data_IF_721217431799
#
_entry.id   IF_721217431799
#
_cell.length_a   1.000
_cell.length_b   1.000
_cell.length_c   1.000
_cell.angle_alpha   90.00
_cell.angle_beta   90.00
_cell.angle_gamma   90.00
#
_symmetry.space_group_name_H-M   'P 1'
#
loop_
_entity.id
_entity.type
_entity.pdbx_description
1 polymer ?
#
# COMPACT_ATOMS: atom_id res chain seq x y z
N UNK A 1 -7.00 -16.73 54.90
CA UNK A 1 -7.25 -17.15 53.43
C UNK A 1 -6.35 -17.35 52.62
N UNK A 2 -5.79 -18.61 52.04
CA UNK A 2 -5.14 -18.84 51.17
C UNK A 2 -5.14 -17.82 50.38
N UNK A 3 -4.64 -17.22 49.09
CA UNK A 3 -4.39 -16.40 47.96
C UNK A 3 -3.45 -17.49 47.15
N UNK A 4 -4.05 -17.82 46.17
CA UNK A 4 -3.20 -17.97 44.82
C UNK A 4 -1.99 -17.58 44.48
N UNK A 5 -2.06 -16.39 45.04
CA UNK A 5 -0.89 -15.47 44.60
C UNK A 5 0.78 -16.61 46.45
N UNK A 6 -0.07 -17.12 47.38
CA UNK A 6 0.77 -17.33 48.07
C UNK A 6 1.19 -19.15 47.91
N UNK A 7 0.96 -19.49 47.15
CA UNK A 7 0.96 -20.78 46.39
C UNK A 7 3.22 -20.70 45.75
N UNK A 8 3.61 -22.22 46.71
CA UNK A 8 4.45 -22.18 45.88
C UNK A 8 4.39 -21.84 44.62
N UNK A 9 6.01 -21.74 43.58
CA UNK A 9 6.00 -21.59 41.89
C UNK A 9 6.15 -23.01 41.31
N UNK A 10 6.23 -24.28 42.07
CA UNK A 10 6.07 -25.52 41.55
C UNK A 10 4.48 -25.79 41.57
N UNK A 11 3.49 -25.47 42.55
CA UNK A 11 2.24 -26.10 42.67
C UNK A 11 1.30 -25.25 41.77
N UNK A 12 1.71 -24.32 41.40
CA UNK A 12 1.07 -23.04 40.31
C UNK A 12 1.34 -23.47 38.95
N UNK A 13 2.68 -24.39 38.64
CA UNK A 13 3.27 -24.83 37.54
C UNK A 13 2.43 -26.10 37.42
N UNK A 14 2.53 -26.90 38.34
CA UNK A 14 1.00 -28.41 38.23
C UNK A 14 -0.08 -27.96 38.24
N UNK A 15 -0.90 -26.72 38.71
CA UNK A 15 -1.69 -26.16 38.17
C UNK A 15 -2.46 -26.05 36.68
N UNK A 16 -1.59 -25.18 36.41
CA UNK A 16 -1.20 -25.10 34.71
C UNK A 16 -0.77 -25.69 33.67
N UNK A 17 -0.10 -27.54 34.40
CA UNK A 17 0.08 -28.00 33.38
C UNK A 17 -0.95 -29.41 32.92
N UNK A 18 -1.68 -28.94 34.20
CA UNK A 18 -3.21 -29.62 34.08
C UNK A 18 -4.10 -29.11 33.36
N UNK A 19 -3.76 -27.56 33.27
CA UNK A 19 -5.09 -26.89 32.28
C UNK A 19 -4.63 -27.37 30.76
N UNK A 20 -5.74 -28.56 30.10
CA UNK A 20 -5.19 -28.56 28.71
C UNK A 20 -5.61 -27.49 27.83
N UNK A 21 -6.30 -26.44 27.66
CA UNK A 21 -7.07 -25.47 27.43
C UNK A 21 -5.72 -24.02 27.59
N UNK A 22 -5.14 -23.87 26.40
CA UNK A 22 -4.59 -22.50 26.32
C UNK A 22 -5.28 -20.97 26.58
N UNK A 23 -6.43 -20.81 26.41
CA UNK A 23 -7.40 -19.92 26.61
C UNK A 23 -7.36 -19.50 28.17
N UNK A 24 -7.70 -20.75 29.25
CA UNK A 24 -7.93 -20.86 30.43
C UNK A 24 -6.24 -20.87 30.98
N UNK A 25 -5.67 -21.20 30.74
CA UNK A 25 -4.23 -20.56 30.95
C UNK A 25 -4.10 -19.16 31.12
N UNK A 26 -3.99 -18.72 29.83
CA UNK A 26 -4.30 -17.31 29.69
C UNK A 26 -5.19 -16.26 30.03
N UNK A 27 -6.70 -16.30 30.71
CA UNK A 27 -7.11 -16.41 31.91
C UNK A 27 -6.59 -16.32 32.57
N UNK A 28 -5.80 -17.09 33.26
CA UNK A 28 -5.43 -17.64 34.77
C UNK A 28 -4.16 -16.14 34.96
N UNK A 29 -3.11 -16.46 34.00
CA UNK A 29 -2.04 -15.58 33.77
C UNK A 29 -2.41 -14.12 33.98
N UNK A 30 -3.57 -13.61 33.68
CA UNK A 30 -4.09 -11.99 33.62
C UNK A 30 -5.00 -11.56 35.11
N UNK A 31 -5.21 -12.46 36.09
CA UNK A 31 -5.06 -12.58 37.36
C UNK A 31 -4.60 -11.95 38.04
N UNK A 32 -3.50 -12.34 38.38
CA UNK A 32 -2.32 -11.25 39.07
C UNK A 32 -0.87 -11.28 38.65
N UNK A 33 0.09 -10.29 38.84
CA UNK A 33 1.28 -10.44 38.85
C UNK A 33 2.58 -11.78 38.61
N UNK A 34 2.58 -12.13 39.60
CA UNK A 34 2.88 -13.82 40.17
C UNK A 34 2.65 -14.43 39.04
N UNK A 35 1.12 -14.98 38.91
CA UNK A 35 0.62 -16.13 38.08
C UNK A 35 0.75 -15.88 36.02
N UNK A 36 1.38 -14.30 36.14
CA UNK A 36 1.62 -13.97 35.04
C UNK A 36 3.04 -14.51 34.53
N UNK A 37 4.08 -14.02 35.78
CA UNK A 37 5.19 -14.35 35.54
C UNK A 37 5.36 -15.86 35.45
N UNK A 38 5.12 -16.93 35.84
CA UNK A 38 4.40 -18.01 36.34
C UNK A 38 3.86 -18.64 34.70
N UNK A 39 2.96 -17.80 34.20
CA UNK A 39 2.35 -19.03 33.20
C UNK A 39 2.50 -18.85 31.82
N UNK A 40 3.34 -17.48 31.62
CA UNK A 40 4.17 -16.79 30.35
C UNK A 40 4.95 -17.98 29.71
N UNK A 41 6.05 -18.21 30.47
CA UNK A 41 6.36 -19.49 29.73
C UNK A 41 6.45 -20.47 29.21
N UNK A 42 4.78 -21.36 29.84
CA UNK A 42 4.36 -22.22 29.38
C UNK A 42 3.26 -21.87 28.43
N UNK A 43 2.59 -20.51 28.36
CA UNK A 43 1.97 -20.20 27.14
C UNK A 43 2.93 -20.18 26.27
N UNK A 44 3.86 -19.42 25.86
CA UNK A 44 4.96 -19.56 25.05
C UNK A 44 5.55 -20.59 24.71
N UNK A 45 5.57 -21.38 25.38
CA UNK A 45 5.81 -23.11 25.05
C UNK A 45 4.63 -23.75 24.03
N UNK A 46 3.47 -23.47 24.77
CA UNK A 46 2.55 -23.80 23.66
C UNK A 46 2.24 -23.19 22.54
N UNK A 47 2.62 -21.90 22.49
CA UNK A 47 2.23 -21.09 21.27
C UNK A 47 3.34 -21.51 20.23
N UNK A 48 4.97 -22.20 20.85
CA UNK A 48 5.41 -22.25 19.59
C UNK A 48 4.92 -23.75 18.64
N UNK A 49 3.61 -24.40 19.01
CA UNK A 49 2.84 -25.53 18.61
C UNK A 49 2.13 -25.06 17.87
N UNK A 50 1.25 -23.91 18.06
CA UNK A 50 0.27 -23.55 17.02
C UNK A 50 0.82 -22.11 16.88
N UNK A 51 0.71 -22.33 15.24
CA UNK A 51 0.79 -21.28 14.18
C UNK A 51 0.28 -20.23 14.30
N UNK A 52 -1.19 -20.27 14.85
CA UNK A 52 -2.11 -19.03 15.15
C UNK A 52 -1.71 -18.11 16.21
N UNK A 53 -0.89 -18.51 17.10
CA UNK A 53 -0.48 -18.04 18.32
C UNK A 53 1.02 -16.35 17.68
N UNK A 54 1.24 -16.84 17.04
CA UNK A 54 2.58 -16.63 16.19
C UNK A 54 1.91 -15.44 15.03
N UNK A 55 1.11 -16.03 14.48
CA UNK A 55 0.40 -15.36 13.13
C UNK A 55 -0.42 -14.09 14.05
N UNK A 56 -1.30 -14.48 15.17
CA UNK A 56 -1.70 -13.19 15.80
C UNK A 56 -0.83 -12.17 15.97
N UNK A 57 -0.09 -12.61 17.16
CA UNK A 57 1.56 -11.64 17.55
C UNK A 57 1.79 -10.62 16.32
N UNK A 58 1.94 -11.17 15.12
CA UNK A 58 2.77 -10.41 13.84
C UNK A 58 1.34 -9.80 13.55
N UNK A 59 0.34 -9.85 13.46
CA UNK A 59 -0.80 -9.23 12.99
C UNK A 59 -1.32 -8.11 13.90
N UNK A 60 -0.81 -8.13 15.05
CA UNK A 60 -1.29 -6.71 15.70
C UNK A 60 0.32 -6.56 16.12
N UNK A 61 1.45 -6.57 15.39
CA UNK A 61 2.58 -5.81 16.10
C UNK A 61 3.02 -5.87 17.00
N UNK A 62 3.17 -7.42 17.65
CA UNK A 62 3.73 -7.52 19.62
C UNK A 62 4.90 -8.51 19.35
N UNK A 63 6.09 -7.17 19.26
CA UNK A 63 7.37 -7.95 18.86
C UNK A 63 7.69 -8.37 20.15
N UNK A 64 7.47 -7.62 21.38
CA UNK A 64 7.59 -8.92 22.65
C UNK A 64 6.55 -10.27 23.31
N UNK A 65 5.86 -10.73 22.41
CA UNK A 65 4.85 -11.85 22.76
C UNK A 65 5.95 -12.58 21.75
N UNK A 66 6.43 -12.32 20.38
CA UNK A 66 6.80 -12.94 19.42
C UNK A 66 8.58 -13.38 19.63
N UNK A 67 8.79 -12.32 20.83
CA UNK A 67 10.26 -12.79 21.05
C UNK A 67 10.75 -13.46 22.17
N UNK A 68 9.13 -13.50 23.24
CA UNK A 68 8.51 -14.35 24.08
C UNK A 68 8.64 -16.05 23.36
N UNK A 69 7.95 -15.97 22.25
CA UNK A 69 7.61 -17.42 22.43
C UNK A 69 9.25 -18.07 21.68
N UNK A 70 9.76 -17.26 20.63
CA UNK A 70 10.67 -17.38 20.07
C UNK A 70 12.24 -17.86 21.17
N UNK A 71 12.13 -17.25 21.70
CA UNK A 71 13.27 -17.52 23.42
C UNK A 71 12.80 -18.09 24.14
N UNK A 72 11.77 -18.86 24.11
CA UNK A 72 11.51 -20.09 25.09
C UNK A 72 11.63 -21.38 23.94
N UNK A 73 12.33 -21.34 23.31
CA UNK A 73 12.71 -22.36 22.31
C UNK A 73 13.95 -23.24 22.79
N UNK A 74 13.97 -24.36 23.08
CA UNK A 74 15.32 -25.19 23.58
C UNK A 74 16.30 -25.16 23.34
N UNK A 75 16.16 -25.05 21.69
CA UNK A 75 17.18 -24.73 20.84
C UNK A 75 16.89 -23.98 19.45
N UNK A 76 17.69 -22.44 19.58
CA UNK A 76 17.47 -21.59 18.73
C UNK A 76 17.56 -22.06 17.30
N UNK A 77 18.31 -23.13 17.02
CA UNK A 77 18.59 -23.55 15.55
C UNK A 77 17.83 -24.53 15.15
N UNK A 78 16.84 -25.28 15.77
CA UNK A 78 16.83 -26.28 15.45
C UNK A 78 15.37 -26.15 14.75
N UNK A 79 14.10 -25.07 14.87
CA UNK A 79 13.04 -25.57 14.52
C UNK A 79 12.28 -23.89 13.82
N UNK A 80 12.35 -22.74 14.50
CA UNK A 80 12.22 -22.28 13.63
C UNK A 80 12.97 -21.88 12.49
N UNK A 81 12.38 -23.19 11.50
CA UNK A 81 13.33 -22.90 10.03
C UNK A 81 13.36 -21.73 9.55
N UNK A 82 14.19 -21.16 8.82
CA UNK A 82 14.77 -20.07 8.53
C UNK A 82 13.52 -19.81 7.53
N UNK A 83 12.27 -20.63 6.96
CA UNK A 83 11.64 -20.95 6.25
C UNK A 83 10.22 -19.85 6.95
N UNK A 84 9.97 -20.69 8.34
CA UNK A 84 9.14 -20.06 8.85
C UNK A 84 9.21 -18.51 9.52
N UNK A 85 10.28 -18.09 9.69
CA UNK A 85 10.45 -16.92 10.14
C UNK A 85 10.48 -15.95 8.75
N UNK A 86 10.47 -16.54 7.44
CA UNK A 86 10.37 -15.71 6.25
C UNK A 86 8.95 -15.64 6.05
N UNK A 87 8.50 -16.63 6.51
CA UNK A 87 6.97 -16.23 6.29
C UNK A 87 6.23 -15.17 7.23
N UNK A 88 6.68 -15.01 8.53
CA UNK A 88 6.24 -14.11 9.27
C UNK A 88 6.51 -12.75 8.76
N UNK A 89 7.36 -13.02 8.55
CA UNK A 89 8.32 -11.50 7.69
C UNK A 89 7.58 -11.17 6.72
N UNK A 90 7.09 -12.18 6.03
CA UNK A 90 6.25 -11.57 5.00
C UNK A 90 4.81 -10.94 5.31
N UNK A 91 4.29 -12.08 6.30
CA UNK A 91 3.15 -11.47 6.35
C UNK A 91 3.00 -10.32 7.47
N UNK A 92 4.53 -10.15 8.36
CA UNK A 92 4.63 -8.43 9.25
C UNK A 92 4.55 -7.47 8.02
N UNK A 93 5.37 -7.84 7.07
CA UNK A 93 5.28 -6.40 6.68
C UNK A 93 4.22 -6.27 5.39
N UNK A 94 3.10 -7.08 5.29
CA UNK A 94 1.97 -7.47 4.76
C UNK A 94 1.17 -6.32 4.83
N UNK A 95 1.03 -7.22 6.68
CA UNK A 95 0.42 -5.98 7.93
C UNK A 95 0.56 -4.81 8.12
N UNK A 96 1.60 -4.26 7.87
CA UNK A 96 2.38 -3.06 8.27
C UNK A 96 2.76 -3.12 9.97
N UNK A 97 3.17 -4.23 10.25
CA UNK A 97 3.65 -4.56 11.67
C UNK A 97 5.13 -4.35 11.82
N UNK A 98 5.32 -3.16 11.70
CA UNK A 98 6.91 -2.81 11.14
C UNK A 98 7.90 -3.20 12.65
N UNK A 99 6.81 -3.26 13.88
CA UNK A 99 8.10 -3.52 15.34
C UNK A 99 8.45 -4.74 15.04
N UNK A 100 7.01 -5.42 15.21
CA UNK A 100 7.84 -7.25 14.44
C UNK A 100 8.58 -7.69 13.45
N UNK A 101 8.37 -6.80 12.56
CA UNK A 101 9.21 -7.16 10.99
C UNK A 101 10.71 -7.04 11.21
N UNK A 102 10.98 -5.97 12.27
CA UNK A 102 12.59 -4.92 12.95
C UNK A 102 12.89 -6.79 13.73
N UNK A 103 12.25 -7.16 14.63
CA UNK A 103 12.23 -8.21 15.62
C UNK A 103 12.58 -9.33 14.64
N UNK A 104 11.82 -9.77 13.37
CA UNK A 104 12.00 -10.88 12.86
C UNK A 104 13.62 -10.59 12.21
N UNK A 105 14.05 -9.48 11.19
CA UNK A 105 15.35 -9.29 10.80
C UNK A 105 16.22 -9.79 12.02
N UNK A 106 16.11 -8.92 13.02
CA UNK A 106 16.83 -9.34 13.91
C UNK A 106 17.22 -10.71 14.36
N UNK A 107 16.15 -11.44 14.31
CA UNK A 107 16.04 -12.35 14.83
C UNK A 107 16.48 -13.60 13.70
N UNK A 108 17.45 -12.98 12.36
CA UNK A 108 17.34 -13.62 11.29
C UNK A 108 16.51 -13.92 10.07
N UNK A 109 15.60 -13.42 9.99
CA UNK A 109 14.70 -13.66 8.67
C UNK A 109 15.72 -13.18 7.48
N UNK A 110 15.24 -14.19 6.62
CA UNK A 110 15.69 -13.77 5.01
C UNK A 110 14.89 -13.05 4.62
N UNK A 111 15.42 -12.38 3.74
CA UNK A 111 15.04 -10.95 2.94
C UNK A 111 14.69 -12.22 1.58
N UNK A 112 13.29 -11.82 1.04
CA UNK A 112 13.08 -11.73 -0.37
C UNK A 112 12.56 -11.29 -1.71
N UNK A 113 12.98 -11.45 -2.89
CA UNK A 113 12.99 -10.48 -3.97
C UNK A 113 12.03 -10.58 -4.81
N UNK A 114 11.12 -9.62 -5.37
CA UNK A 114 10.20 -9.46 -6.73
C UNK A 114 10.77 -10.38 -7.60
N UNK A 115 9.76 -11.28 -7.76
CA UNK A 115 10.18 -11.97 -9.19
C UNK A 115 9.17 -13.56 -9.53
N UNK A 116 9.35 -13.97 -10.62
CA UNK A 116 8.78 -15.15 -11.22
C UNK A 116 9.44 -16.67 -11.23
N UNK A 117 10.39 -16.18 -10.12
CA UNK A 117 11.63 -17.31 -10.68
C UNK A 117 11.35 -18.28 -9.64
N UNK A 118 12.49 -19.68 -9.42
CA UNK A 118 12.34 -20.82 -8.61
C UNK A 118 13.56 -20.81 -7.19
N UNK A 119 14.52 -19.18 -7.53
CA UNK A 119 15.34 -18.41 -6.62
C UNK A 119 14.80 -17.53 -5.74
N UNK A 120 12.99 -17.09 -5.15
CA UNK A 120 13.36 -16.32 -4.33
C UNK A 120 13.58 -15.89 -3.21
N UNK A 121 14.08 -17.53 -2.47
CA UNK A 121 14.93 -17.56 -1.02
C UNK A 121 15.98 -18.41 -1.19
N UNK A 122 17.19 -18.01 -0.57
CA UNK A 122 17.74 -18.65 0.04
C UNK A 122 17.57 -19.98 0.49
N UNK A 123 16.43 -20.27 1.32
CA UNK A 123 15.65 -20.88 1.85
C UNK A 123 14.80 -22.05 0.79
N UNK A 124 15.30 -23.19 0.41
CA UNK A 124 14.43 -23.85 -0.73
C UNK A 124 12.91 -24.13 -0.40
N UNK A 125 12.72 -24.14 1.02
CA UNK A 125 11.22 -24.43 1.71
C UNK A 125 10.30 -22.52 1.58
N UNK A 126 11.07 -21.73 1.39
CA UNK A 126 10.31 -20.36 1.46
C UNK A 126 10.20 -20.27 -0.17
N UNK A 127 10.91 -20.56 -1.09
CA UNK A 127 10.77 -20.98 -2.31
C UNK A 127 9.58 -21.81 -3.04
N UNK A 128 9.64 -22.99 -2.42
CA UNK A 128 8.62 -23.51 -3.03
C UNK A 128 7.22 -23.30 -2.03
N UNK A 129 7.33 -22.69 -0.87
CA UNK A 129 5.97 -22.30 -0.86
C UNK A 129 5.46 -21.12 -1.66
N UNK A 130 6.25 -19.48 -1.68
CA UNK A 130 6.34 -18.59 -2.90
C UNK A 130 5.51 -19.04 -4.06
N UNK A 131 6.19 -20.28 -4.65
CA UNK A 131 5.42 -21.10 -5.67
C UNK A 131 4.48 -21.44 -6.26
N UNK A 132 4.03 -21.98 -4.67
CA UNK A 132 3.03 -22.68 -4.51
C UNK A 132 1.22 -21.97 -4.13
N UNK A 133 1.87 -20.68 -3.81
CA UNK A 133 0.67 -19.77 -3.06
C UNK A 133 0.65 -18.51 -3.82
N UNK A 134 -0.95 -17.88 -3.40
CA UNK A 134 -1.59 -16.46 -4.29
C UNK A 134 -0.58 -15.50 -3.52
N UNK A 135 0.29 -15.43 -2.77
CA UNK A 135 1.62 -14.45 -2.03
C UNK A 135 1.59 -13.80 -3.56
N UNK A 136 1.66 -12.07 -3.06
CA UNK A 136 1.92 -11.61 -4.05
C UNK A 136 2.74 -11.96 -4.43
N UNK A 137 3.54 -11.29 -5.77
CA UNK A 137 4.70 -11.57 -7.01
C UNK A 137 5.45 -10.65 -6.21
N UNK A 138 5.70 -9.53 -5.00
CA UNK A 138 6.02 -8.85 -4.36
C UNK A 138 7.60 -9.51 -3.27
N UNK A 139 8.70 -9.17 -3.52
CA UNK A 139 9.45 -8.81 -1.96
C UNK A 139 9.35 -8.24 -1.27
N UNK A 140 10.06 -8.72 -0.33
CA UNK A 140 10.45 -7.97 1.10
C UNK A 140 9.89 -6.30 1.41
N UNK A 141 11.04 -5.77 -0.04
CA UNK A 141 10.99 -4.07 0.23
C UNK A 141 10.15 -4.04 -0.49
N UNK A 142 9.36 -4.32 -1.49
CA UNK A 142 8.21 -3.86 -2.38
C UNK A 142 6.65 -4.17 -1.31
N UNK A 143 6.83 -5.10 -1.09
CA UNK A 143 5.53 -4.86 0.52
C UNK A 143 5.81 -4.47 1.38
N UNK A 144 6.62 -4.24 1.93
CA UNK A 144 7.22 -2.79 3.01
C UNK A 144 6.97 -1.51 2.58
N UNK A 145 7.15 -1.43 1.29
CA UNK A 145 6.95 0.04 0.46
C UNK A 145 5.32 0.20 0.17
N UNK A 146 4.98 -0.85 -0.15
CA UNK A 146 3.33 -0.21 -0.42
C UNK A 146 2.54 -0.72 0.83
N UNK A 147 2.87 -0.94 2.11
CA UNK A 147 2.55 -0.92 3.43
C UNK A 147 1.93 0.62 4.01
N UNK A 148 0.04 0.66 4.17
CA UNK A 148 -0.42 1.45 4.31
C UNK A 148 -1.03 1.72 5.98
N UNK A 149 -0.86 2.79 6.73
CA UNK A 149 -0.94 3.30 7.92
C UNK A 149 -2.48 3.08 7.99
N UNK A 150 -3.36 3.38 7.07
CA UNK A 150 -4.86 3.29 7.30
C UNK A 150 -5.62 2.12 7.78
N UNK A 151 -5.00 1.26 7.06
CA UNK A 151 -5.38 -0.77 7.36
C UNK A 151 -5.20 -0.88 8.25
N UNK A 152 -4.29 -0.42 9.06
CA UNK A 152 -3.81 -0.67 10.60
C UNK A 152 -4.91 0.42 11.88
N UNK A 153 -4.88 1.35 10.96
CA UNK A 153 -5.65 2.36 11.90
C UNK A 153 -6.96 2.21 12.10
N UNK A 154 -7.89 2.67 11.00
CA UNK A 154 -9.03 1.96 10.99
C UNK A 154 -9.88 0.98 11.34
N UNK A 155 -9.22 -0.13 11.01
CA UNK A 155 -10.00 -1.41 11.67
C UNK A 155 -9.91 -2.46 12.78
N UNK A 156 -8.62 -1.72 13.21
CA UNK A 156 -7.66 -2.19 14.92
C UNK A 156 -7.98 -1.20 15.43
N UNK A 157 -9.07 -1.16 17.08
CA UNK A 157 -8.73 -0.31 17.73
C UNK A 157 -7.47 -0.55 18.97
N UNK A 158 -6.81 -1.27 18.29
CA UNK A 158 -5.33 -1.17 18.82
C UNK A 158 -3.96 -0.84 18.54
N UNK A 159 -4.60 0.39 17.66
CA UNK A 159 -2.86 0.73 16.76
C UNK A 159 -2.45 0.77 17.61
N UNK A 160 -1.23 0.01 17.34
CA UNK A 160 0.17 -0.18 17.56
C UNK A 160 1.19 1.33 17.55
N UNK A 161 0.47 2.16 16.41
CA UNK A 161 1.65 3.53 16.54
C UNK A 161 0.17 4.42 16.87
N UNK A 162 0.63 5.70 17.76
CA UNK A 162 0.53 6.67 18.04
C UNK A 162 0.20 8.32 16.80
N UNK A 163 1.23 7.67 15.80
CA UNK A 163 1.07 8.78 14.77
C UNK A 163 1.37 7.86 13.23
N UNK A 164 1.08 8.58 12.28
CA UNK A 164 1.74 8.30 11.02
C UNK A 164 2.75 8.31 10.33
N UNK A 165 4.10 9.37 11.54
CA UNK A 165 5.04 9.66 11.81
C UNK A 165 5.74 8.71 12.62
N UNK A 166 5.32 8.11 13.27
CA UNK A 166 6.03 6.74 14.59
C UNK A 166 5.59 5.95 13.45
N UNK A 167 4.42 5.60 12.47
CA UNK A 167 4.48 4.45 11.59
C UNK A 167 5.86 4.36 10.30
N UNK A 168 5.52 5.25 10.00
CA UNK A 168 6.67 6.21 8.76
C UNK A 168 8.45 5.50 9.36
N UNK A 169 8.60 5.77 10.48
CA UNK A 169 9.96 5.74 11.23
C UNK A 169 10.41 4.17 11.01
N UNK A 170 9.36 3.41 12.01
CA UNK A 170 9.51 2.20 12.04
C UNK A 170 9.27 1.13 10.45
N UNK A 171 8.87 1.84 10.00
CA UNK A 171 8.40 1.51 8.35
C UNK A 171 10.18 1.66 7.69
N UNK A 172 10.97 3.01 7.69
CA UNK A 172 12.42 3.52 7.52
C UNK A 172 13.06 2.24 7.78
N UNK A 173 13.21 1.77 9.44
CA UNK A 173 14.33 1.03 9.77
C UNK A 173 14.07 0.20 9.28
N UNK A 174 12.61 -0.93 9.10
CA UNK A 174 12.82 -1.99 8.32
C UNK A 174 13.36 -1.89 6.98
N UNK A 175 12.70 -1.27 6.15
CA UNK A 175 13.55 -1.17 4.94
C UNK A 175 14.57 -1.06 4.77
N UNK A 176 15.49 0.04 5.86
CA UNK A 176 16.78 0.16 5.58
C UNK A 176 17.58 -1.37 5.73
N UNK A 177 16.96 -1.90 6.70
CA UNK A 177 17.52 -3.03 7.22
C UNK A 177 17.90 -4.33 6.10
N UNK A 178 16.17 -4.51 5.19
CA UNK A 178 15.90 -4.97 3.97
C UNK A 178 17.12 -4.56 3.14
N UNK A 179 17.28 -3.45 2.28
CA UNK A 179 18.10 -3.30 1.91
C UNK A 179 19.60 -3.53 2.24
N UNK A 180 20.16 -3.45 3.14
CA UNK A 180 21.62 -3.54 3.80
C UNK A 180 21.52 -4.76 3.49
N UNK A 181 20.40 -6.53 3.80
CA UNK A 181 20.64 -8.02 3.63
C UNK A 181 20.57 -8.13 1.81
N UNK A 182 20.01 -7.15 1.28
CA UNK A 182 19.68 -7.71 -0.12
C UNK A 182 20.73 -7.09 -0.93
N UNK A 183 21.53 -6.07 -0.17
CA UNK A 183 23.17 -5.47 -0.70
C UNK A 183 23.89 -6.22 -0.76
N UNK A 184 24.23 -6.93 0.72
CA UNK A 184 25.12 -7.62 1.18
C UNK A 184 25.73 -8.95 0.20
N UNK A 185 24.96 -9.82 -0.41
CA UNK A 185 25.81 -10.46 -1.51
C UNK A 185 25.63 -10.01 -2.91
N UNK A 186 25.59 -8.87 -3.08
CA UNK A 186 26.07 -8.13 -4.30
C UNK A 186 27.66 -7.39 -3.65
N UNK A 187 27.62 -7.34 -2.81
CA UNK A 187 29.01 -6.76 -2.44
C UNK A 187 30.00 -7.85 -2.61
N UNK A 188 29.75 -9.23 -2.18
CA UNK A 188 30.42 -9.90 -2.01
C UNK A 188 31.30 -10.81 -3.55
N UNK A 189 30.70 -10.57 -4.17
CA UNK A 189 30.71 -11.43 -5.28
C UNK A 189 31.69 -10.18 -6.48
N UNK A 190 32.18 -9.49 -6.59
CA UNK A 190 33.37 -8.51 -6.94
C UNK A 190 34.36 -8.93 -6.75
N UNK A 191 35.15 -10.26 -6.95
CA UNK A 191 36.09 -10.77 -6.39
C UNK A 191 36.33 -12.43 -7.23
N UNK A 192 35.51 -12.37 -7.45
CA UNK A 192 34.99 -13.84 -8.94
C UNK A 192 34.30 -13.75 -9.63
N UNK A 193 34.42 -14.35 -10.97
CA UNK A 193 34.36 -14.51 -12.07
C UNK A 193 32.51 -14.40 -11.94
N UNK A 194 32.28 -13.61 -12.92
CA UNK A 194 30.45 -13.62 -13.46
C UNK A 194 28.90 -14.72 -12.80
N UNK A 195 28.69 -13.83 -12.01
CA UNK A 195 27.64 -13.82 -11.24
C UNK A 195 26.68 -12.46 -11.51
N UNK A 196 26.07 -11.90 -12.31
CA UNK A 196 25.27 -10.98 -12.73
C UNK A 196 23.87 -11.00 -12.35
N UNK A 197 23.53 -12.22 -12.03
CA UNK A 197 21.74 -12.00 -11.38
C UNK A 197 21.40 -11.47 -10.19
N UNK A 198 22.39 -10.93 -9.62
CA UNK A 198 22.05 -10.57 -7.95
C UNK A 198 21.85 -9.28 -8.27
N UNK A 199 22.70 -8.28 -9.02
CA UNK A 199 22.46 -6.56 -9.22
C UNK A 199 21.22 -6.56 -9.92
N UNK A 200 20.73 -7.47 -11.06
CA UNK A 200 19.36 -7.50 -11.76
C UNK A 200 18.16 -7.91 -10.83
N UNK A 201 18.38 -8.86 -9.87
CA UNK A 201 17.03 -9.05 -8.92
C UNK A 201 17.05 -7.94 -8.02
N UNK A 202 17.68 -7.37 -7.41
CA UNK A 202 18.05 -5.99 -6.73
C UNK A 202 17.58 -4.55 -7.33
N UNK A 203 17.91 -4.88 -8.41
CA UNK A 203 17.08 -3.41 -9.26
C UNK A 203 16.19 -3.33 -9.32
N UNK A 204 15.54 -4.77 -9.80
CA UNK A 204 13.92 -4.88 -9.86
C UNK A 204 13.40 -5.37 -8.34
N UNK A 205 13.48 -5.54 -7.33
CA UNK A 205 13.16 -5.26 -6.19
C UNK A 205 13.05 -3.85 -5.84
N UNK A 206 14.17 -2.94 -5.79
CA UNK A 206 13.70 -1.47 -5.89
C UNK A 206 12.88 -0.99 -6.46
N UNK A 207 12.72 -1.22 -7.96
CA UNK A 207 11.71 -1.26 -9.06
C UNK A 207 10.18 -1.09 -8.55
N UNK A 208 10.06 -2.36 -7.70
CA UNK A 208 8.98 -2.72 -7.38
C UNK A 208 8.27 -2.02 -6.42
N UNK A 209 9.25 -1.91 -5.59
CA UNK A 209 9.18 -0.99 -4.66
C UNK A 209 8.59 -0.03 -4.72
N UNK A 210 9.08 1.30 -5.62
CA UNK A 210 8.73 2.24 -6.08
C UNK A 210 7.65 2.21 -7.15
N UNK A 211 7.05 1.10 -7.13
CA UNK A 211 5.54 0.79 -7.84
C UNK A 211 5.09 0.95 -6.70
N UNK A 212 4.80 0.08 -5.53
CA UNK A 212 4.15 -0.22 -4.78
C UNK A 212 4.35 0.97 -3.82
N UNK A 213 5.49 1.80 -3.55
CA UNK A 213 5.17 2.97 -2.98
C UNK A 213 4.28 4.07 -2.92
N UNK A 214 4.03 4.47 -4.66
CA UNK A 214 3.11 5.20 -4.93
C UNK A 214 1.81 4.65 -4.73
N UNK A 215 1.23 3.34 -3.60
CA UNK A 215 0.23 3.07 -3.67
C UNK A 215 0.21 3.21 -2.02
N UNK A 216 1.18 3.73 -1.25
CA UNK A 216 1.12 4.09 0.35
C UNK A 216 0.41 5.03 0.80
N UNK A 217 0.00 5.56 1.83
CA UNK A 217 -0.70 7.13 2.50
C UNK A 217 0.27 8.41 2.34
N UNK A 218 0.12 8.73 3.65
CA UNK A 218 0.80 9.87 3.53
C UNK A 218 2.59 10.04 3.45
N UNK A 219 2.98 9.20 3.72
CA UNK A 219 4.11 8.88 3.87
C UNK A 219 4.52 8.25 2.18
N UNK A 220 4.01 8.55 1.27
CA UNK A 220 4.28 7.86 0.09
C UNK A 220 5.44 8.34 -0.71
N UNK A 221 5.01 9.97 -0.93
CA UNK A 221 6.14 10.68 -1.02
C UNK A 221 7.73 10.81 -0.42
N UNK A 222 7.52 10.14 0.82
CA UNK A 222 9.09 10.03 1.51
C UNK A 222 9.23 8.40 1.22
N UNK A 223 8.70 7.32 1.39
CA UNK A 223 9.39 6.08 0.22
C UNK A 223 9.78 6.29 -0.40
N UNK A 224 8.88 6.83 -1.75
CA UNK A 224 9.33 7.20 -3.53
C UNK A 224 11.16 7.71 -3.36
N UNK A 225 10.81 8.88 -2.39
CA UNK A 225 12.20 9.29 -2.17
C UNK A 225 13.18 8.84 -1.53
N UNK A 226 12.93 8.00 -0.78
CA UNK A 226 13.66 7.04 -0.16
C UNK A 226 14.44 6.13 -1.02
N UNK A 227 13.36 5.26 -1.58
CA UNK A 227 13.99 4.41 -2.73
C UNK A 227 14.48 5.00 -4.11
N UNK A 228 14.38 6.77 -4.12
CA UNK A 228 15.18 6.94 -5.15
C UNK A 228 16.10 7.42 -5.04
N UNK A 229 16.86 7.56 -3.35
CA UNK A 229 17.82 8.08 -3.20
C UNK A 229 19.00 6.56 -2.88
N UNK A 230 18.31 5.24 -2.24
CA UNK A 230 18.59 4.21 -2.89
C UNK A 230 18.81 3.46 -4.16
N UNK A 231 18.77 4.27 -4.85
CA UNK A 231 18.68 4.00 -6.78
C UNK A 231 17.98 3.16 -7.36
N UNK A 232 16.22 3.12 -7.00
CA UNK A 232 15.46 2.86 -7.85
C UNK A 232 15.28 4.04 -9.18
N UNK A 233 15.05 3.06 -10.31
CA UNK A 233 14.71 4.10 -11.32
C UNK A 233 13.70 4.09 -11.90
N UNK A 234 13.04 6.17 -11.94
CA UNK A 234 12.14 6.77 -12.48
C UNK A 234 12.09 7.03 -14.16
N UNK A 235 13.25 6.34 -14.35
CA UNK A 235 13.58 7.16 -16.40
C UNK A 235 12.59 6.37 -16.87
N UNK A 236 11.84 7.10 -17.27
CA UNK A 236 11.00 6.46 -18.54
C UNK A 236 11.27 5.72 -19.78
N UNK A 237 12.76 6.16 -19.91
CA UNK A 237 13.60 5.55 -21.31
C UNK A 237 13.91 4.33 -21.19
N UNK A 238 14.48 4.08 -19.70
CA UNK A 238 15.07 3.08 -19.88
C UNK A 238 14.15 1.70 -19.05
N UNK A 239 12.85 2.20 -18.49
CA UNK A 239 12.24 1.91 -17.60
C UNK A 239 10.48 2.20 -18.09
N UNK A 240 10.18 2.43 -18.83
CA UNK A 240 8.81 2.86 -18.86
C UNK A 240 7.71 2.28 -18.57
N UNK A 241 8.02 0.65 -18.36
CA UNK A 241 7.06 -0.17 -17.73
C UNK A 241 6.58 0.30 -15.79
N UNK A 242 7.63 0.09 -15.28
CA UNK A 242 7.26 0.55 -13.92
C UNK A 242 6.87 2.16 -13.44
N UNK A 243 7.91 2.98 -14.09
CA UNK A 243 7.46 4.14 -14.53
C UNK A 243 5.45 4.33 -14.23
N UNK A 244 5.01 3.95 -16.10
CA UNK A 244 3.65 3.76 -16.00
C UNK A 244 2.91 3.25 -15.29
N UNK A 245 3.41 2.12 -14.40
CA UNK A 245 2.34 1.33 -13.35
C UNK A 245 2.71 2.21 -11.99
N UNK A 246 3.48 2.83 -11.92
CA UNK A 246 3.73 3.93 -10.57
C UNK A 246 2.66 4.67 -10.64
N UNK A 247 2.70 5.70 -11.74
CA UNK A 247 1.76 6.48 -12.37
C UNK A 247 0.55 6.26 -12.12
N UNK A 248 0.31 5.21 -12.99
CA UNK A 248 -1.04 4.76 -12.75
C UNK A 248 -1.67 4.45 -10.81
N UNK A 249 -0.87 3.80 -10.37
CA UNK A 249 -1.16 4.07 -9.05
C UNK A 249 -1.24 5.34 -8.16
N UNK A 250 -0.65 6.15 -8.78
CA UNK A 250 -0.80 7.42 -8.48
C UNK A 250 -2.22 8.42 -8.43
N UNK A 251 -2.07 8.06 -10.26
CA UNK A 251 -3.78 8.68 -10.97
C UNK A 251 -4.59 7.51 -9.92
N UNK A 252 -4.11 6.91 -9.58
CA UNK A 252 -5.90 5.49 -9.35
C UNK A 252 -6.35 5.97 -7.37
N UNK A 253 -5.38 7.60 -6.80
CA UNK A 253 -5.38 7.41 -5.43
C UNK A 253 -6.91 8.15 -5.39
N UNK A 254 -7.34 8.20 -3.91
CA UNK A 254 -9.29 8.38 -3.81
C UNK A 254 -8.51 9.55 -3.14
N UNK A 255 -8.01 10.20 -1.90
CA UNK A 255 -7.64 11.23 -1.41
C UNK A 255 -6.65 12.67 -2.25
N UNK A 256 -7.49 13.56 -2.22
CA UNK A 256 -7.16 14.26 -3.28
C UNK A 256 -5.69 15.42 -2.64
N UNK A 257 -5.58 15.24 -1.69
CA UNK A 257 -4.14 16.18 -1.13
C UNK A 257 -3.12 14.93 -1.60
N UNK A 258 -3.00 13.21 -1.43
CA UNK A 258 -2.39 12.57 -1.85
C UNK A 258 -1.89 12.49 -3.11
N UNK A 259 -3.07 12.69 -3.79
CA UNK A 259 -3.55 12.66 -5.19
C UNK A 259 -2.35 13.37 -6.03
N UNK A 260 -2.51 14.84 -5.65
CA UNK A 260 -1.56 16.09 -5.25
C UNK A 260 -0.53 15.63 -5.21
N UNK A 261 0.04 15.11 -3.55
CA UNK A 261 1.58 15.17 -3.75
C UNK A 261 2.19 14.15 -4.60
N UNK A 262 1.70 13.01 -4.81
CA UNK A 262 1.70 11.75 -5.56
C UNK A 262 2.25 12.36 -7.05
N UNK A 263 1.36 12.98 -7.86
CA UNK A 263 1.59 13.39 -9.26
C UNK A 263 2.40 14.71 -9.11
N UNK A 264 2.33 15.51 -8.10
CA UNK A 264 3.74 16.43 -8.26
C UNK A 264 5.05 15.97 -8.52
N UNK A 265 5.01 15.04 -6.83
CA UNK A 265 6.31 14.19 -6.82
C UNK A 265 6.90 13.55 -7.99
N UNK A 266 6.15 12.70 -9.23
CA UNK A 266 6.54 11.78 -9.92
C UNK A 266 6.68 12.82 -11.44
N UNK A 267 6.27 13.98 -11.74
CA UNK A 267 6.39 14.75 -12.47
C UNK A 267 7.65 15.53 -12.01
N UNK A 268 7.81 15.99 -10.98
CA UNK A 268 9.11 16.64 -10.79
C UNK A 268 10.20 15.68 -10.84
N UNK A 269 10.25 14.32 -10.87
CA UNK A 269 11.35 13.01 -11.22
C UNK A 269 11.34 12.66 -12.72
N UNK A 270 10.24 13.90 -13.65
CA UNK A 270 10.85 13.19 -14.79
C UNK A 270 9.97 12.54 -15.71
N UNK A 271 8.75 12.06 -14.70
CA UNK A 271 8.16 10.59 -15.52
C UNK A 271 7.01 11.91 -17.00
N UNK A 272 6.97 10.94 -17.82
CA UNK A 272 6.02 11.46 -19.21
C UNK A 272 4.67 11.38 -18.81
N UNK A 273 4.40 12.58 -18.72
CA UNK A 273 2.90 13.35 -18.74
C UNK A 273 1.64 12.39 -18.95
N UNK A 274 2.19 12.20 -20.40
CA UNK A 274 1.17 11.84 -21.67
C UNK A 274 1.09 10.19 -21.67
N UNK A 275 1.87 9.41 -20.44
CA UNK A 275 1.78 7.87 -20.64
C UNK A 275 1.89 7.14 -19.22
N UNK A 276 0.42 6.74 -18.94
CA UNK A 276 0.11 6.02 -17.81
C UNK A 276 0.38 4.40 -18.44
N UNK A 277 -0.01 3.51 -17.68
CA UNK A 277 -0.09 1.77 -17.76
C UNK A 277 -0.47 1.53 -16.87
N UNK A 278 -1.44 0.30 -17.37
CA UNK A 278 -2.41 -0.96 -16.82
C UNK A 278 -2.62 -1.82 -17.13
N UNK A 279 -1.74 -3.27 -16.50
CA UNK A 279 -1.60 -4.19 -16.67
C UNK A 279 -3.07 -4.97 -17.28
N UNK A 280 -3.85 -4.36 -16.98
CA UNK A 280 -5.59 -5.18 -18.05
C UNK A 280 -5.75 -4.12 -19.42
N UNK A 281 -5.23 -3.08 -19.74
CA UNK A 281 -5.29 -2.15 -20.61
C UNK A 281 -4.32 -1.45 -21.43
N UNK A 282 -3.16 -1.66 -21.14
CA UNK A 282 -1.93 -1.66 -21.56
C UNK A 282 -1.72 -0.06 -21.38
N UNK A 283 -0.97 0.71 -22.34
CA UNK A 283 -0.54 2.04 -22.04
C UNK A 283 -1.88 2.65 -22.58
N UNK A 284 -1.82 3.93 -22.14
CA UNK A 284 -3.21 4.66 -21.99
C UNK A 284 -2.58 6.02 -21.39
N UNK A 285 -3.65 7.53 -21.73
CA UNK A 285 -2.90 8.79 -21.15
C UNK A 285 -3.54 8.71 -19.63
N UNK A 286 -3.43 9.60 -18.70
CA UNK A 286 -3.75 10.25 -18.08
C UNK A 286 -5.42 10.33 -17.83
N UNK A 287 -5.85 11.15 -19.35
CA UNK A 287 -7.03 11.33 -19.58
C UNK A 287 -7.63 10.00 -19.68
N UNK A 288 -7.15 8.98 -20.43
CA UNK A 288 -8.44 7.92 -20.81
C UNK A 288 -8.32 7.14 -19.46
N UNK A 289 -7.83 7.15 -18.67
CA UNK A 289 -7.69 6.18 -17.14
C UNK A 289 -8.63 7.09 -16.41
N UNK A 290 -8.81 8.42 -16.37
CA UNK A 290 -9.93 8.93 -15.39
C UNK A 290 -11.17 8.32 -16.28
N UNK A 291 -10.86 8.90 -17.18
CA UNK A 291 -12.72 9.31 -18.22
C UNK A 291 -13.19 7.30 -18.15
N UNK A 292 -12.08 6.49 -18.78
CA UNK A 292 -12.43 5.26 -18.02
C UNK A 292 -12.76 4.51 -16.25
N UNK A 293 -12.22 4.88 -15.65
CA UNK A 293 -12.53 4.94 -14.04
C UNK A 293 -13.90 5.48 -13.53
N UNK A 294 -13.89 6.96 -14.18
CA UNK A 294 -15.11 7.44 -13.94
C UNK A 294 -16.06 7.00 -14.56
N UNK A 295 -16.89 6.48 -15.34
CA UNK A 295 -17.92 5.95 -16.41
C UNK A 295 -17.90 4.46 -15.57
N UNK A 296 -17.04 4.10 -14.93
CA UNK A 296 -16.92 2.58 -14.45
C UNK A 296 -17.70 2.74 -12.93
N UNK A 297 -17.22 3.71 -12.28
CA UNK A 297 -17.60 4.56 -10.86
C UNK A 297 -19.06 4.77 -11.04
N UNK A 298 -19.31 5.32 -11.98
CA UNK A 298 -20.42 6.55 -12.10
C UNK A 298 -21.71 5.11 -12.32
N UNK A 299 -21.65 3.95 -13.27
CA UNK A 299 -22.12 2.60 -13.82
C UNK A 299 -22.73 1.81 -12.53
N UNK A 300 -21.61 2.13 -11.84
CA UNK A 300 -21.72 0.38 -10.54
C UNK A 300 -21.92 1.25 -9.26
N UNK A 301 -22.11 2.74 -8.96
CA UNK A 301 -22.23 3.14 -7.81
C UNK A 301 -23.11 2.84 -7.03
N UNK A 302 -22.87 2.03 -5.85
CA UNK A 302 -23.63 1.79 -5.19
C UNK A 302 -23.97 2.69 -3.90
N UNK A 303 -22.99 3.18 -3.23
CA UNK A 303 -23.04 4.13 -2.00
C UNK A 303 -23.76 5.41 -2.12
N UNK A 304 -24.15 6.13 -3.26
CA UNK A 304 -24.68 7.31 -3.34
C UNK A 304 -24.38 8.33 -3.04
N UNK A 305 -23.04 7.92 -3.24
CA UNK A 305 -21.48 9.15 -3.70
C UNK A 305 -21.27 9.23 -4.91
N UNK A 306 -21.40 10.35 -5.24
CA UNK A 306 -21.02 10.95 -6.93
C UNK A 306 -19.53 10.96 -6.58
N UNK A 307 -19.08 10.01 -7.88
CA UNK A 307 -17.41 10.11 -8.38
C UNK A 307 -17.02 11.32 -8.80
N UNK A 308 -18.26 12.11 -9.45
CA UNK A 308 -17.97 13.44 -10.79
C UNK A 308 -17.29 14.56 -10.18
N UNK A 309 -17.52 14.80 -8.86
CA UNK A 309 -16.83 16.22 -8.29
C UNK A 309 -15.51 15.58 -8.29
N UNK A 310 -14.88 14.83 -7.50
CA UNK A 310 -13.90 14.72 -7.36
C UNK A 310 -12.96 13.64 -8.43
N UNK A 311 -13.42 13.57 -9.70
CA UNK A 311 -13.28 12.97 -10.54
C UNK A 311 -12.78 14.61 -11.85
N UNK A 312 -13.83 15.25 -11.75
CA UNK A 312 -13.29 16.78 -12.44
C UNK A 312 -12.09 17.67 -11.75
N UNK A 313 -12.29 17.77 -10.36
CA UNK A 313 -11.12 18.04 -9.84
C UNK A 313 -9.87 17.87 -9.93
N UNK A 314 -9.58 16.15 -10.09
CA UNK A 314 -7.98 15.41 -10.58
C UNK A 314 -8.00 15.69 -12.44
N UNK A 315 -9.17 16.03 -13.04
CA UNK A 315 -8.76 16.24 -14.08
C UNK A 315 -8.59 17.89 -14.64
N UNK A 316 -9.14 19.01 -14.00
CA UNK A 316 -8.32 20.07 -13.20
C UNK A 316 -6.61 20.22 -13.02
N UNK A 317 -6.80 19.87 -12.27
CA UNK A 317 -5.42 19.22 -11.48
C UNK A 317 -4.41 18.84 -12.52
N UNK A 318 -4.74 17.86 -13.17
CA UNK A 318 -3.88 17.41 -14.34
C UNK A 318 -3.75 18.09 -15.57
N UNK A 319 -4.39 19.15 -15.59
CA UNK A 319 -4.70 19.82 -16.80
C UNK A 319 -3.72 21.31 -16.30
N UNK A 320 -4.08 21.72 -14.98
CA UNK A 320 -3.12 22.48 -14.67
C UNK A 320 -1.40 22.24 -14.85
N UNK A 321 -0.78 21.23 -14.71
CA UNK A 321 0.41 20.56 -14.83
C UNK A 321 0.80 20.30 -16.29
N UNK A 322 -0.02 20.61 -16.92
CA UNK A 322 0.12 19.99 -18.32
C UNK A 322 -0.04 18.40 -19.14
N UNK A 323 -0.39 17.41 -17.73
CA UNK A 323 -0.71 16.13 -17.77
C UNK A 323 -2.00 15.98 -18.86
N UNK A 324 -2.73 16.80 -18.99
CA UNK A 324 -4.16 16.96 -19.71
C UNK A 324 -4.58 18.16 -20.64
N UNK A 325 -4.68 17.77 -21.75
CA UNK A 325 -5.62 18.37 -23.07
C UNK A 325 -6.74 17.79 -23.20
N UNK A 326 -7.59 18.98 -23.17
CA UNK A 326 -8.94 18.53 -23.66
C UNK A 326 -9.03 18.48 -25.22
N UNK A 327 -10.11 17.47 -25.73
CA UNK A 327 -10.10 17.16 -27.45
C UNK A 327 -10.46 18.81 -28.03
N UNK A 328 -9.90 19.18 -28.89
CA UNK A 328 -10.85 19.96 -29.69
C UNK A 328 -12.24 19.67 -29.97
N UNK A 329 -13.19 20.38 -30.05
CA UNK A 329 -14.40 20.50 -29.96
C UNK A 329 -14.75 20.58 -31.77
N UNK A 330 -14.70 19.94 -32.55
CA UNK A 330 -14.89 20.21 -34.09
C UNK A 330 -16.55 20.77 -34.06
N UNK A 331 -17.90 19.80 -33.64
CA UNK A 331 -19.01 19.96 -33.48
C UNK A 331 -19.13 19.79 -32.07
N UNK A 332 -20.22 21.42 -31.65
CA UNK A 332 -20.89 20.55 -30.04
C UNK A 332 -22.41 21.25 -30.75
N UNK A 333 -23.47 20.29 -30.86
CA UNK A 333 -24.83 20.50 -30.83
C UNK A 333 -25.52 20.54 -29.52
N UNK A 334 -26.27 21.39 -29.17
CA UNK A 334 -27.13 20.92 -28.29
C UNK A 334 -28.58 20.46 -28.55
N UNK A 335 -28.57 19.46 -28.82
CA UNK A 335 -30.29 18.68 -29.00
C UNK A 335 -30.91 18.83 -28.38
N UNK A 336 -32.38 19.43 -28.16
CA UNK A 336 -33.55 19.12 -27.26
C UNK A 336 -34.05 17.90 -27.52
N UNK A 337 -33.81 16.69 -27.07
CA UNK A 337 -34.77 15.46 -27.23
C UNK A 337 -35.60 15.61 -26.03
N UNK A 338 -36.53 15.55 -25.71
CA UNK A 338 -37.29 16.26 -24.55
C UNK A 338 -37.28 17.43 -23.88
N UNK A 339 -37.14 16.88 -22.51
CA UNK A 339 -36.57 17.82 -21.36
C UNK A 339 -35.06 17.41 -20.78
N UNK A 340 -34.33 16.54 -21.77
CA UNK A 340 -33.07 16.44 -21.68
C UNK A 340 -31.91 16.76 -23.00
N UNK A 341 -31.12 17.65 -22.39
CA UNK A 341 -30.18 17.88 -23.05
C UNK A 341 -29.08 17.28 -23.28
N UNK A 342 -29.65 16.16 -24.51
CA UNK A 342 -28.31 15.40 -25.25
C UNK A 342 -26.80 16.25 -26.06
N UNK A 343 -25.88 16.26 -25.74
CA UNK A 343 -25.19 16.78 -26.46
C UNK A 343 -24.43 15.68 -26.94
N UNK A 344 -24.54 15.81 -28.44
CA UNK A 344 -24.12 14.92 -29.40
C UNK A 344 -22.55 16.03 -29.84
N UNK A 345 -21.57 15.43 -28.88
CA UNK A 345 -19.89 16.03 -29.66
C UNK A 345 -19.44 15.39 -29.89
N UNK A 346 -19.18 15.32 -31.82
CA UNK A 346 -17.96 14.95 -32.43
C UNK A 346 -16.45 15.52 -32.16
N UNK A 347 -15.75 14.23 -31.37
CA UNK A 347 -14.33 14.55 -30.99
C UNK A 347 -13.36 14.38 -32.04
N UNK A 348 -12.62 14.52 -32.24
CA UNK A 348 -11.45 14.09 -33.46
C UNK A 348 -10.96 12.68 -32.96
N UNK A 349 -11.13 11.83 -33.72
CA UNK A 349 -10.92 10.26 -32.91
C UNK A 349 -8.67 10.53 -32.90
N UNK A 350 -8.45 10.76 -33.06
CA UNK A 350 -7.01 10.77 -33.10
C UNK A 350 -6.50 11.61 -31.95
N UNK A 351 -6.94 12.33 -30.85
CA UNK A 351 -6.95 13.28 -29.85
C UNK A 351 -7.07 12.46 -28.36
N UNK A 352 -5.80 12.14 -27.46
CA UNK A 352 -6.00 11.49 -26.59
C UNK A 352 -7.90 11.82 -25.55
N UNK A 353 -8.57 10.81 -24.97
CA UNK A 353 -9.21 10.90 -24.58
C UNK A 353 -10.77 11.18 -25.51
N UNK A 354 -10.54 11.26 -26.68
CA UNK A 354 -11.86 11.60 -27.87
C UNK A 354 -12.66 10.11 -27.58
N UNK A 355 -11.85 9.07 -27.80
CA UNK A 355 -12.61 7.65 -27.82
C UNK A 355 -13.31 7.14 -26.69
N UNK A 356 -12.86 7.68 -25.42
CA UNK A 356 -13.38 7.63 -24.18
C UNK A 356 -14.51 8.46 -24.23
N UNK A 357 -14.30 9.95 -24.47
CA UNK A 357 -15.45 10.92 -24.11
C UNK A 357 -17.02 10.54 -25.15
N UNK A 358 -16.68 9.91 -26.67
CA UNK A 358 -17.11 9.41 -27.52
C UNK A 358 -18.27 8.82 -27.32
N UNK A 359 -17.52 7.55 -25.92
CA UNK A 359 -17.90 6.10 -25.58
C UNK A 359 -19.07 6.57 -24.92
N UNK A 360 -18.54 7.85 -23.65
CA UNK A 360 -19.21 8.13 -22.76
C UNK A 360 -20.49 8.58 -23.34
N UNK A 361 -20.40 9.77 -24.30
CA UNK A 361 -21.58 10.50 -24.80
C UNK A 361 -22.38 9.62 -26.08
N UNK A 362 -22.41 8.74 -25.97
CA UNK A 362 -22.81 7.41 -26.83
C UNK A 362 -23.30 6.65 -26.19
N UNK A 363 -23.39 6.37 -24.65
CA UNK A 363 -23.74 5.91 -23.70
C UNK A 363 -25.59 6.23 -22.99
N UNK A 364 -25.98 5.35 -24.07
CA UNK A 364 -27.84 5.36 -23.38
C UNK A 364 -28.21 4.78 -22.18
N UNK A 365 -28.02 4.63 -21.00
CA UNK A 365 -27.42 4.09 -20.05
C UNK A 365 -28.40 5.58 -19.46
N UNK A 366 -29.11 5.31 -18.49
CA UNK A 366 -30.31 6.61 -17.68
C UNK A 366 -28.78 7.14 -16.54
N UNK A 367 -28.07 5.75 -16.07
CA UNK A 367 -27.00 6.33 -14.57
C UNK A 367 -25.60 6.96 -15.50
N UNK A 368 -25.56 7.11 -16.48
CA UNK A 368 -24.41 7.86 -16.86
C UNK A 368 -24.83 9.14 -17.55
N UNK A 369 -26.45 9.59 -17.37
CA UNK A 369 -26.61 10.86 -17.62
C UNK A 369 -26.08 12.08 -16.64
N UNK A 370 -25.67 11.91 -15.50
CA UNK A 370 -24.93 12.94 -14.29
C UNK A 370 -23.56 13.00 -15.51
N UNK A 371 -23.10 12.50 -15.31
CA UNK A 371 -21.57 12.00 -15.84
C UNK A 371 -21.80 12.59 -17.28
N UNK A 372 -22.50 12.80 -17.70
CA UNK A 372 -22.57 13.14 -19.31
C UNK A 372 -22.64 14.79 -19.07
N UNK A 373 -24.02 15.28 -18.40
CA UNK A 373 -24.30 16.95 -17.75
C UNK A 373 -22.65 17.53 -17.86
N UNK A 374 -21.93 17.12 -16.56
CA UNK A 374 -21.38 17.01 -15.69
C UNK A 374 -19.85 17.26 -16.36
N UNK A 375 -19.70 16.44 -17.65
CA UNK A 375 -18.61 16.62 -18.40
C UNK A 375 -18.51 17.65 -19.20
N UNK A 376 -19.68 17.82 -20.04
CA UNK A 376 -20.11 18.72 -20.97
C UNK A 376 -20.22 20.18 -20.69
N UNK A 377 -20.59 20.32 -19.42
CA UNK A 377 -20.29 21.90 -18.60
C UNK A 377 -19.19 22.22 -18.10
N UNK A 378 -18.30 21.05 -18.00
CA UNK A 378 -16.93 21.24 -17.60
C UNK A 378 -16.07 21.35 -19.40
N UNK A 379 -16.26 20.73 -19.95
CA UNK A 379 -15.57 20.62 -21.27
C UNK A 379 -15.84 22.33 -22.14
N UNK A 380 -17.09 22.93 -21.81
CA UNK A 380 -17.64 24.09 -22.31
C UNK A 380 -17.12 25.02 -21.59
N UNK A 381 -16.72 25.33 -20.27
CA UNK A 381 -15.85 25.83 -19.23
C UNK A 381 -14.40 25.39 -19.57
N UNK A 382 -14.19 24.84 -20.23
CA UNK A 382 -12.52 24.93 -20.78
C UNK A 382 -12.10 25.45 -21.69
N UNK A 383 -13.07 25.41 -22.92
CA UNK A 383 -13.06 25.71 -24.11
C UNK A 383 -13.16 27.50 -24.44
N UNK A 384 -14.00 28.03 -23.21
CA UNK A 384 -14.47 29.40 -23.22
C UNK A 384 -13.53 30.06 -22.54
N UNK A 385 -12.95 31.17 -22.82
CA UNK A 385 -11.69 32.58 -22.58
C UNK A 385 -11.72 32.08 -21.29
N UNK A 386 -10.07 32.10 -20.70
CA UNK A 386 -10.13 32.48 -18.90
C UNK A 386 -10.84 33.43 -18.50
N UNK A 387 -12.18 32.92 -17.77
CA UNK A 387 -12.71 33.63 -16.35
C UNK A 387 -11.69 33.45 -14.60
N UNK A 388 -11.13 33.93 -14.46
CA UNK A 388 -10.32 33.37 -12.94
C UNK A 388 -11.10 32.31 -12.36
N UNK A 389 -10.54 31.34 -12.56
CA UNK A 389 -11.33 30.16 -11.90
C UNK A 389 -10.49 29.71 -10.58
N UNK A 390 -11.25 30.30 -9.56
CA UNK A 390 -11.01 29.38 -8.08
C UNK A 390 -11.57 27.86 -8.38
N UNK A 391 -11.37 27.13 -7.92
CA UNK A 391 -11.36 26.07 -7.95
C UNK A 391 -13.03 26.16 -6.75
N UNK A 392 -13.67 25.50 -6.63
CA UNK A 392 -14.78 25.13 -6.09
C UNK A 392 -14.38 23.98 -4.59
N UNK A 393 -14.59 24.42 -3.99
CA UNK A 393 -14.52 23.26 -2.43
C UNK A 393 -15.17 22.02 -2.28
N UNK A 394 -14.47 20.89 -2.59
CA UNK A 394 -14.86 19.85 -2.81
C UNK A 394 -15.65 19.19 -1.72
N UNK A 395 -17.08 18.31 -2.28
CA UNK A 395 -17.82 17.64 -1.46
C UNK A 395 -17.27 16.47 -1.33
N UNK A 396 -16.63 16.19 -0.52
CA UNK A 396 -15.98 14.70 -0.26
C UNK A 396 -16.73 13.81 0.72
N UNK A 397 -16.70 11.93 0.74
CA UNK A 397 -17.25 11.41 1.57
C UNK A 397 -16.23 11.53 3.09
N UNK A 398 -17.16 11.43 3.90
CA UNK A 398 -16.27 11.61 5.65
C UNK A 398 -14.98 10.48 5.84
N UNK A 399 -15.24 9.48 5.45
CA UNK A 399 -13.69 8.78 5.08
C UNK A 399 -12.57 9.50 4.69
N UNK A 400 -13.23 10.16 3.21
CA UNK A 400 -11.63 10.80 2.39
C UNK A 400 -11.34 12.07 3.18
N UNK A 401 -12.41 12.88 3.37
CA UNK A 401 -12.13 13.83 4.34
C UNK A 401 -11.34 13.67 5.14
N UNK A 402 -11.24 12.70 6.46
CA UNK A 402 -10.49 12.08 7.19
C UNK A 402 -9.29 12.02 6.44
N UNK A 403 -9.14 11.11 5.88
CA UNK A 403 -7.36 10.47 5.26
C UNK A 403 -7.03 12.47 4.50
N UNK A 404 -7.76 13.22 4.30
CA UNK A 404 -7.19 14.36 3.89
C UNK A 404 -6.56 15.31 4.67
N UNK A 405 -7.49 15.09 6.11
CA UNK A 405 -7.09 16.05 7.02
C UNK A 405 -5.89 15.01 8.05
N UNK A 406 -5.54 13.97 8.11
CA UNK A 406 -5.08 13.40 8.35
C UNK A 406 -3.14 13.88 7.56
N UNK A 407 -3.35 13.55 6.32
CA UNK A 407 -2.70 14.18 4.97
C UNK A 407 -1.92 15.56 5.29
N UNK A 408 -2.76 16.83 5.28
CA UNK A 408 -2.47 18.10 5.91
C UNK A 408 -1.98 18.05 7.10
N UNK A 409 -2.30 17.04 8.01
CA UNK A 409 -1.64 17.29 9.53
C UNK A 409 -0.24 16.84 9.11
N UNK A 410 -0.05 15.74 8.55
CA UNK A 410 1.51 15.37 8.21
C UNK A 410 1.87 16.20 7.77
N UNK A 411 1.87 16.34 6.23
CA UNK A 411 2.56 17.88 6.06
C UNK A 411 2.98 19.11 6.30
N UNK A 412 1.88 19.72 7.06
CA UNK A 412 1.70 21.23 7.09
C UNK A 412 1.66 21.17 9.10
N UNK A 413 1.16 20.11 9.95
CA UNK A 413 1.27 19.93 10.82
C UNK A 413 3.11 19.93 11.67
N UNK A 414 3.66 21.36 12.49
CA UNK A 414 3.76 21.74 12.80
C UNK A 414 3.90 21.55 14.69
N UNK A 415 4.31 20.36 15.57
CA UNK A 415 4.15 20.34 16.75
C UNK A 415 2.34 19.29 17.10
N UNK A 416 3.06 18.18 17.36
CA UNK A 416 2.03 17.56 18.74
C UNK A 416 0.77 18.28 18.92
N UNK A 417 -0.30 18.37 18.90
CA UNK A 417 -1.40 18.26 20.11
C UNK A 417 -1.19 17.34 21.21
N UNK A 418 -0.82 17.78 22.44
CA UNK A 418 -0.79 17.17 23.79
C UNK A 418 -2.10 16.25 24.31
#
# INVERSE_FOLDING_TARGET
MCSLKSLATEIVIQVIDSIDDTPSVSRLSRTSRHLHFVANPILYRRAIADPTALAWAVSHDRPDIVHGILGHQADPHRFAASFELNILLHQALMHGSFKTANALLDLGADVVYSSDSQRRSSCQKTADWLANGTCALLGSLALAAGSRFHIGFWYDPNCVYSSERQFWAWKKMAMEEILNKLAAPVCRDQNMVACEPNLAEYQRELDYALIEAAKADAHSSEVMKFLLEAGADIDSETNSYIVAQAWYNALGEEVPSLFRSKVEFLIRHGIDRTRAWSWLNGLQTPMQFILKTLHRSCRYATDGSSPIPKALYFMDFLASCGCLRWPEVADMSMDQVGNTHLLTANFDGNEAGSRELNFIFSDMDVLIRPLQRALCQHILQQVLPPVERRMAPLRLPLAIVRLDDLYEAWVFGSNDPA
#
